data_IF_871936867402
#
_entry.id   IF_871936867402
#
_cell.length_a   1.000
_cell.length_b   1.000
_cell.length_c   1.000
_cell.angle_alpha   90.00
_cell.angle_beta   90.00
_cell.angle_gamma   90.00
#
_symmetry.space_group_name_H-M   'P 1'
#
loop_
_entity.id
_entity.type
_entity.pdbx_description
1 polymer ?
#
# COMPACT_ATOMS: atom_id res chain seq x y z
N UNK A 1 -28.20 -38.95 4.92
CA UNK A 1 -27.67 -37.77 5.63
C UNK A 1 -26.32 -37.52 5.40
N UNK A 2 -25.97 -36.78 4.64
CA UNK A 2 -24.25 -36.23 4.97
C UNK A 2 -24.45 -35.00 5.65
N UNK A 3 -23.84 -35.14 6.84
CA UNK A 3 -23.65 -34.13 8.08
C UNK A 3 -22.12 -33.81 6.98
N UNK A 4 -22.23 -32.40 5.88
CA UNK A 4 -21.60 -31.83 5.98
C UNK A 4 -21.41 -30.98 7.26
N UNK A 5 -20.07 -30.64 7.76
CA UNK A 5 -19.88 -30.24 8.81
C UNK A 5 -19.66 -28.30 8.49
N UNK A 6 -20.54 -27.69 8.89
CA UNK A 6 -20.78 -26.66 8.63
C UNK A 6 -19.46 -25.62 8.33
N UNK A 7 -19.15 -24.78 7.46
CA UNK A 7 -17.62 -24.36 7.05
C UNK A 7 -16.80 -23.45 8.12
N UNK A 8 -16.00 -23.31 8.32
CA UNK A 8 -15.41 -22.39 9.45
C UNK A 8 -15.94 -20.95 8.55
N UNK A 9 -15.82 -20.30 9.80
CA UNK A 9 -15.98 -18.57 9.29
C UNK A 9 -14.60 -17.67 8.96
N UNK A 10 -14.14 -17.11 8.62
CA UNK A 10 -13.57 -16.25 9.00
C UNK A 10 -13.54 -15.03 8.22
N UNK A 11 -13.79 -13.61 8.97
CA UNK A 11 -13.65 -12.46 8.54
C UNK A 11 -12.39 -11.51 8.62
N UNK A 12 -12.12 -11.00 7.80
CA UNK A 12 -10.68 -10.43 7.64
C UNK A 12 -11.36 -8.64 6.93
N UNK A 13 -11.13 -7.63 8.24
CA UNK A 13 -11.66 -6.66 7.83
C UNK A 13 -10.02 -5.97 7.89
N UNK A 14 -10.13 -5.74 6.09
CA UNK A 14 -8.74 -5.03 5.34
C UNK A 14 -8.32 -6.35 4.42
N UNK A 15 -7.97 -6.20 3.31
CA UNK A 15 -7.72 -6.55 2.08
C UNK A 15 -6.20 -6.30 1.69
N UNK A 16 -5.10 -5.09 2.40
CA UNK A 16 -3.85 -4.91 1.99
C UNK A 16 -3.00 -5.89 1.93
N UNK A 17 -1.61 -5.97 2.11
CA UNK A 17 -0.72 -6.84 2.43
C UNK A 17 -0.46 -7.89 3.37
N UNK A 18 -1.50 -7.24 4.39
CA UNK A 18 -1.36 -7.96 5.57
C UNK A 18 -2.46 -9.06 5.63
N UNK A 19 -3.06 -9.10 4.90
CA UNK A 19 -4.06 -9.65 4.60
C UNK A 19 -3.71 -10.88 3.57
N UNK A 20 -3.21 -10.66 2.81
CA UNK A 20 -2.60 -11.44 1.57
C UNK A 20 -1.34 -12.42 2.26
N UNK A 21 -0.51 -11.78 3.38
CA UNK A 21 0.33 -12.07 4.00
C UNK A 21 -0.64 -13.35 4.94
N UNK A 22 -1.86 -13.25 5.50
CA UNK A 22 -2.39 -14.19 5.90
C UNK A 22 -2.66 -15.27 5.42
N UNK A 23 -3.44 -15.01 4.13
CA UNK A 23 -3.92 -15.94 3.15
C UNK A 23 -2.52 -16.59 2.58
N UNK A 24 -1.58 -16.34 2.41
CA UNK A 24 -0.25 -17.24 2.33
C UNK A 24 0.33 -18.43 3.23
N UNK A 25 0.42 -17.30 4.56
CA UNK A 25 0.52 -18.71 5.58
C UNK A 25 -0.55 -18.95 5.51
N UNK A 26 -2.13 -19.28 5.16
CA UNK A 26 -3.34 -20.16 5.66
C UNK A 26 -2.65 -21.26 4.28
N UNK A 27 -2.12 -20.88 2.94
CA UNK A 27 -2.00 -21.76 2.21
C UNK A 27 -0.28 -22.53 2.64
N UNK A 28 0.16 -21.93 3.54
CA UNK A 28 1.40 -22.38 3.78
C UNK A 28 1.31 -23.57 4.78
N UNK A 29 0.51 -23.28 5.64
CA UNK A 29 -0.14 -24.18 6.78
C UNK A 29 -0.93 -25.60 6.52
N UNK A 30 -1.98 -25.12 5.64
CA UNK A 30 -3.03 -26.19 5.50
C UNK A 30 -2.65 -27.55 4.75
N UNK A 31 -1.35 -27.82 4.28
CA UNK A 31 -1.15 -29.43 4.44
C UNK A 31 -1.07 -29.63 5.89
N UNK A 32 -0.45 -29.24 6.73
CA UNK A 32 -0.18 -29.72 8.08
C UNK A 32 -1.31 -29.97 8.91
N UNK A 33 -1.98 -28.10 9.24
CA UNK A 33 -2.52 -27.76 9.90
C UNK A 33 -4.42 -28.18 9.59
N UNK A 34 -4.82 -28.48 8.16
CA UNK A 34 -6.01 -28.94 8.14
C UNK A 34 -6.18 -30.18 6.77
N UNK A 35 -7.04 -31.23 7.86
CA UNK A 35 -6.89 -32.38 7.20
C UNK A 35 -8.20 -32.88 6.21
N UNK A 36 -8.13 -31.43 5.61
CA UNK A 36 -8.60 -31.09 3.99
C UNK A 36 -10.31 -31.76 4.37
N UNK A 37 -10.74 -32.15 5.03
CA UNK A 37 -12.63 -32.47 5.13
C UNK A 37 -13.41 -31.04 5.66
N UNK A 38 -12.83 -30.26 6.23
CA UNK A 38 -13.36 -28.75 6.50
C UNK A 38 -13.24 -28.21 5.55
N UNK A 39 -14.69 -27.31 5.41
CA UNK A 39 -14.64 -26.08 4.23
C UNK A 39 -13.92 -24.65 5.64
N UNK A 40 -13.26 -23.82 4.79
CA UNK A 40 -13.08 -22.58 5.45
C UNK A 40 -13.22 -21.80 4.21
N UNK A 41 -14.60 -20.89 4.95
CA UNK A 41 -14.68 -19.82 4.27
C UNK A 41 -14.55 -18.26 4.58
N UNK A 42 -13.09 -17.29 4.08
CA UNK A 42 -12.45 -16.26 4.30
C UNK A 42 -13.43 -14.92 3.61
N UNK A 43 -13.96 -14.65 4.53
CA UNK A 43 -14.25 -12.96 3.81
C UNK A 43 -13.42 -11.67 4.00
N UNK A 44 -13.15 -11.18 2.96
CA UNK A 44 -12.41 -9.98 2.60
C UNK A 44 -12.68 -8.83 2.81
N UNK A 45 -13.09 -7.66 3.50
CA UNK A 45 -13.92 -6.75 3.82
C UNK A 45 -12.84 -5.37 3.94
N UNK A 46 -13.03 -4.57 2.76
CA UNK A 46 -11.93 -3.85 2.11
C UNK A 46 -12.92 -2.57 1.37
N UNK A 47 -12.99 -1.43 1.41
CA UNK A 47 -13.54 -0.62 0.21
C UNK A 47 -12.16 -0.36 -0.76
N UNK A 48 -11.18 -1.20 -0.77
CA UNK A 48 -10.62 -0.89 -2.04
C UNK A 48 -9.82 -2.11 -2.74
N UNK A 49 -9.37 -2.57 -3.79
CA UNK A 49 -8.46 -3.84 -4.51
C UNK A 49 -7.78 -4.53 -3.36
N UNK A 50 -8.47 -5.76 -3.00
CA UNK A 50 -7.32 -6.91 -2.41
C UNK A 50 -5.79 -7.10 -2.68
N UNK A 51 -4.77 -7.21 -2.37
CA UNK A 51 -3.63 -6.91 -2.28
C UNK A 51 -3.18 -5.58 -1.99
N UNK A 52 -3.04 -4.91 -2.54
CA UNK A 52 -2.43 -3.43 -2.87
C UNK A 52 -2.92 -2.45 -1.22
N UNK A 53 -4.46 -3.00 -1.44
CA UNK A 53 -5.26 -1.96 -0.11
C UNK A 53 -5.57 -0.89 -0.42
N UNK A 54 -5.96 0.31 0.31
CA UNK A 54 -5.58 1.72 0.42
C UNK A 54 -4.42 2.31 0.11
N UNK A 55 -3.59 1.64 0.97
CA UNK A 55 -2.34 2.60 0.68
C UNK A 55 -1.59 2.57 -0.38
N UNK A 56 -1.35 1.08 -1.02
CA UNK A 56 -0.91 0.92 -2.29
C UNK A 56 -1.70 0.70 -3.73
N UNK A 57 -2.99 1.55 -3.68
CA UNK A 57 -3.75 1.59 -4.55
C UNK A 57 -3.43 2.25 -5.78
N UNK A 58 -3.90 1.32 -6.83
CA UNK A 58 -3.41 1.51 -8.39
C UNK A 58 -3.44 3.49 -7.94
N UNK A 59 -4.51 4.19 -8.17
CA UNK A 59 -5.20 5.28 -8.47
C UNK A 59 -4.59 6.65 -7.90
N UNK A 60 -2.81 6.51 -7.29
CA UNK A 60 -2.31 7.27 -6.74
C UNK A 60 -1.26 7.86 -7.82
N UNK A 61 -0.96 8.76 -7.82
CA UNK A 61 -0.06 9.93 -8.77
C UNK A 61 1.06 9.41 -9.27
N UNK A 62 1.53 9.24 -10.47
CA UNK A 62 2.89 8.23 -10.52
C UNK A 62 4.51 8.90 -10.25
N UNK A 63 4.02 9.88 -10.16
CA UNK A 63 5.41 10.61 -9.08
C UNK A 63 5.51 10.60 -7.69
N UNK A 64 4.65 9.80 -7.44
CA UNK A 64 4.87 8.84 -6.09
C UNK A 64 5.61 8.15 -6.09
N UNK A 65 6.67 7.73 -5.33
CA UNK A 65 7.74 6.31 -4.94
C UNK A 65 7.87 5.58 -3.83
N UNK A 66 8.08 4.52 -3.99
CA UNK A 66 8.64 3.98 -2.81
C UNK A 66 9.74 4.53 -1.85
N UNK A 67 10.42 4.36 -0.46
CA UNK A 67 10.85 4.65 -0.09
C UNK A 67 12.23 3.45 -0.10
N UNK A 68 12.12 2.38 -0.61
CA UNK A 68 12.81 1.05 -0.32
C UNK A 68 13.09 0.78 -2.29
N UNK A 69 13.90 0.25 -2.68
CA UNK A 69 14.78 0.24 -3.38
C UNK A 69 14.11 -1.28 -3.95
N UNK A 70 14.08 -1.60 -4.96
CA UNK A 70 12.93 -2.45 -5.77
C UNK A 70 13.34 -4.01 -5.33
N UNK A 71 14.87 -4.04 -4.63
CA UNK A 71 15.67 -5.68 -4.64
C UNK A 71 15.08 -5.52 -3.41
N UNK A 72 15.28 -4.52 -2.26
CA UNK A 72 14.67 -4.88 -0.87
C UNK A 72 13.16 -5.10 -0.55
N UNK A 73 12.06 -5.35 -1.65
CA UNK A 73 10.59 -5.23 -1.34
C UNK A 73 10.30 -6.52 -1.90
N UNK A 74 9.60 -7.66 -0.58
CA UNK A 74 9.24 -9.21 -1.44
C UNK A 74 8.13 -8.81 0.13
N UNK A 75 6.95 -10.06 -0.63
CA UNK A 75 5.80 -10.17 0.38
C UNK A 75 6.34 -12.25 0.56
N UNK A 76 7.16 -12.47 0.23
CA UNK A 76 7.42 -13.70 0.59
C UNK A 76 8.55 -13.59 1.70
N UNK A 77 8.73 -15.55 2.04
CA UNK A 77 9.11 -16.12 3.56
C UNK A 77 10.72 -16.26 2.49
N UNK A 78 11.89 -16.03 4.16
CA UNK A 78 13.13 -16.55 3.73
C UNK A 78 13.71 -17.30 5.06
N UNK A 79 14.74 -17.42 5.49
CA UNK A 79 15.15 -18.45 6.68
C UNK A 79 15.40 -17.31 7.30
N UNK A 80 15.38 -15.89 7.33
CA UNK A 80 15.40 -15.20 7.71
C UNK A 80 14.14 -14.62 8.90
N UNK A 81 13.18 -15.06 7.98
CA UNK A 81 11.51 -14.80 8.49
C UNK A 81 11.46 -15.29 9.98
N UNK A 82 10.82 -14.74 10.59
CA UNK A 82 10.38 -15.31 12.22
C UNK A 82 8.75 -15.87 12.21
N UNK A 83 8.20 -16.68 11.28
CA UNK A 83 7.47 -17.27 11.32
C UNK A 83 7.27 -18.63 11.51
N UNK A 84 6.28 -18.95 11.82
CA UNK A 84 5.57 -20.54 12.58
C UNK A 84 5.25 -21.38 10.85
N UNK A 85 5.47 -22.48 10.63
CA UNK A 85 5.35 -23.23 9.18
C UNK A 85 6.60 -23.35 8.30
N UNK A 86 5.98 -23.49 6.93
CA UNK A 86 6.71 -23.35 6.47
C UNK A 86 7.86 -22.21 5.46
N UNK A 87 8.65 -22.22 5.37
CA UNK A 87 9.34 -21.05 4.05
C UNK A 87 8.77 -21.22 3.06
N UNK A 88 8.49 -19.91 2.22
CA UNK A 88 8.04 -20.40 0.77
C UNK A 88 8.81 -19.36 0.12
N UNK A 89 10.03 -19.21 -0.53
CA UNK A 89 10.72 -18.45 -0.76
C UNK A 89 9.75 -17.62 -2.51
N UNK A 90 10.02 -16.49 -2.89
CA UNK A 90 9.70 -15.89 -3.96
C UNK A 90 10.29 -14.72 -4.78
N UNK A 91 9.79 -13.95 -5.31
CA UNK A 91 10.61 -12.66 -5.91
C UNK A 91 10.70 -11.66 -5.44
N UNK A 92 11.36 -11.14 -5.14
CA UNK A 92 11.40 -9.67 -4.87
C UNK A 92 10.61 -8.43 -5.23
N UNK A 93 10.19 -7.70 -5.57
CA UNK A 93 9.60 -6.76 -7.03
C UNK A 93 10.54 -6.56 -7.76
N UNK A 94 12.04 -6.37 -7.90
CA UNK A 94 12.86 -6.05 -8.47
C UNK A 94 12.75 -7.49 -9.78
N UNK A 95 13.12 -8.77 -9.26
CA UNK A 95 12.93 -10.16 -9.67
C UNK A 95 11.78 -10.39 -10.27
N UNK A 96 10.64 -10.04 -9.75
CA UNK A 96 9.02 -10.38 -10.47
C UNK A 96 9.40 -9.42 -11.85
N UNK A 97 9.66 -8.03 -11.74
CA UNK A 97 9.79 -7.26 -12.52
C UNK A 97 10.60 -7.63 -13.83
N UNK A 98 11.54 -8.58 -14.02
CA UNK A 98 12.53 -8.52 -14.14
C UNK A 98 11.78 -9.59 -16.12
N UNK A 99 10.47 -10.17 -15.40
CA UNK A 99 10.48 -10.73 -16.40
C UNK A 99 9.60 -10.07 -17.51
N UNK A 100 9.14 -9.01 -17.38
CA UNK A 100 8.99 -8.04 -18.35
C UNK A 100 9.75 -7.46 -19.54
N UNK A 101 11.29 -7.16 -19.01
CA UNK A 101 12.45 -7.10 -19.57
C UNK A 101 13.14 -7.85 -20.13
N UNK A 102 12.77 -9.35 -20.04
CA UNK A 102 13.26 -10.65 -20.57
C UNK A 102 14.20 -11.17 -20.02
N UNK A 103 15.09 -9.90 -18.78
CA UNK A 103 16.12 -10.54 -17.90
C UNK A 103 15.89 -11.67 -16.97
N UNK A 104 14.68 -11.85 -16.43
CA UNK A 104 14.13 -12.96 -15.49
C UNK A 104 13.34 -13.68 -16.16
N UNK A 105 13.44 -14.76 -15.47
CA UNK A 105 12.13 -16.19 -15.83
C UNK A 105 10.50 -15.26 -15.39
N UNK A 106 9.32 -16.57 -16.11
CA UNK A 106 8.19 -16.15 -15.88
C UNK A 106 8.20 -16.46 -14.71
N UNK A 107 7.18 -15.68 -13.85
CA UNK A 107 6.49 -16.15 -12.63
C UNK A 107 5.03 -16.42 -12.49
N UNK A 108 4.61 -17.49 -12.60
CA UNK A 108 3.12 -17.66 -12.46
C UNK A 108 2.29 -17.08 -11.05
N UNK A 109 0.70 -16.69 -11.52
CA UNK A 109 0.15 -16.69 -12.33
C UNK A 109 0.90 -15.44 -13.63
N UNK A 110 1.36 -15.78 -14.45
CA UNK A 110 1.87 -14.67 -15.48
C UNK A 110 0.76 -13.56 -16.32
N UNK A 111 0.65 -12.37 -15.87
CA UNK A 111 0.00 -11.49 -16.21
C UNK A 111 0.75 -9.80 -16.75
N UNK A 112 1.17 -9.74 -17.94
CA UNK A 112 1.05 -8.08 -18.26
C UNK A 112 0.41 -6.95 -17.52
N UNK A 113 0.80 -6.11 -16.64
CA UNK A 113 0.34 -5.03 -16.16
C UNK A 113 -0.58 -4.13 -17.31
N UNK A 114 -1.98 -3.98 -16.93
CA UNK A 114 -2.86 -3.13 -18.32
C UNK A 114 -2.37 -1.48 -18.00
N UNK A 115 -2.05 -1.07 -17.09
CA UNK A 115 -1.78 0.31 -17.37
C UNK A 115 -0.31 0.10 -18.30
N UNK A 116 0.47 0.98 -19.55
CA UNK A 116 1.45 0.98 -20.64
C UNK A 116 2.68 1.46 -19.47
N UNK A 117 2.01 2.53 -18.79
CA UNK A 117 2.88 3.50 -18.05
C UNK A 117 3.63 2.28 -16.89
N UNK A 118 3.11 2.01 -16.06
CA UNK A 118 3.84 0.87 -15.10
C UNK A 118 4.35 -0.25 -16.03
N UNK A 119 4.03 -0.76 -17.03
CA UNK A 119 4.64 -2.15 -17.56
C UNK A 119 5.60 -1.36 -18.37
N UNK A 120 5.88 -0.27 -19.21
CA UNK A 120 7.15 0.21 -19.01
C UNK A 120 7.75 0.53 -18.24
N UNK A 121 7.65 1.22 -16.86
CA UNK A 121 8.61 1.30 -15.79
C UNK A 121 9.14 -0.37 -15.58
N UNK A 122 8.59 -0.90 -15.44
CA UNK A 122 9.21 -2.29 -14.75
C UNK A 122 9.66 -3.19 -15.99
N UNK A 123 9.48 -2.71 -17.31
CA UNK A 123 10.97 -3.14 -18.24
C UNK A 123 12.14 -2.69 -18.05
N UNK A 124 12.36 -1.79 -17.41
CA UNK A 124 13.36 -0.75 -17.06
C UNK A 124 13.80 -0.66 -15.66
N UNK A 125 13.02 -1.13 -15.01
CA UNK A 125 13.29 -1.31 -13.54
C UNK A 125 14.52 -1.80 -12.71
N UNK A 126 15.33 -0.89 -12.19
CA UNK A 126 16.55 -1.90 -11.77
C UNK A 126 16.17 -2.35 -10.42
N UNK A 127 17.84 -2.99 -9.66
CA UNK A 127 16.83 -3.78 -8.79
C UNK A 127 17.17 -2.49 -8.03
N UNK A 128 18.29 -1.41 -7.94
CA UNK A 128 18.57 -0.54 -7.08
C UNK A 128 17.29 1.25 -7.18
N UNK A 129 16.55 0.68 -8.10
CA UNK A 129 15.55 2.24 -8.03
C UNK A 129 14.60 1.95 -7.18
N UNK A 130 14.34 2.95 -7.07
CA UNK A 130 12.82 3.46 -5.90
C UNK A 130 11.65 3.20 -7.03
N UNK A 131 11.05 2.03 -7.19
CA UNK A 131 9.37 2.37 -8.37
C UNK A 131 8.42 3.11 -7.85
N UNK A 132 7.91 3.35 -8.95
CA UNK A 132 6.58 4.00 -7.85
C UNK A 132 5.88 2.94 -6.95
N UNK A 133 5.16 3.46 -6.86
CA UNK A 133 3.49 3.10 -6.00
C UNK A 133 2.60 2.62 -7.11
N UNK A 134 2.70 2.71 -8.01
CA UNK A 134 1.82 2.27 -8.99
C UNK A 134 2.41 0.43 -9.47
N UNK A 135 3.52 0.26 -9.75
CA UNK A 135 4.70 -0.69 -9.81
C UNK A 135 4.71 -1.31 -8.48
N UNK A 136 4.54 -0.59 -7.34
CA UNK A 136 4.25 -1.70 -5.87
C UNK A 136 3.12 -2.67 -6.23
N UNK A 137 1.49 -1.59 -6.24
CA UNK A 137 0.68 -2.25 -6.55
C UNK A 137 0.43 -3.43 -7.54
N UNK A 138 0.72 -2.65 -8.46
CA UNK A 138 0.93 -4.45 -9.38
C UNK A 138 1.62 -5.54 -8.52
N UNK A 139 2.74 -5.35 -8.36
CA UNK A 139 3.29 -6.10 -7.58
C UNK A 139 2.72 -7.04 -6.45
N UNK A 140 2.09 -6.18 -6.03
CA UNK A 140 1.21 -6.65 -4.81
C UNK A 140 -0.60 -7.45 -5.34
N UNK A 141 -0.96 -7.04 -6.33
CA UNK A 141 -2.00 -7.14 -6.79
C UNK A 141 -1.51 -8.89 -7.32
N UNK A 142 -0.38 -9.24 -8.34
CA UNK A 142 0.08 -10.44 -8.20
C UNK A 142 0.48 -11.25 -7.55
N UNK A 143 1.32 -10.65 -6.27
CA UNK A 143 1.04 -11.50 -5.19
C UNK A 143 0.04 -11.93 -4.50
N UNK A 144 -0.86 -11.41 -4.71
CA UNK A 144 -1.94 -12.25 -3.83
C UNK A 144 -2.80 -12.76 -5.00
N UNK A 145 -3.16 -12.76 -6.17
CA UNK A 145 -3.65 -13.81 -7.14
C UNK A 145 -2.75 -14.96 -7.30
N UNK A 146 -1.24 -14.97 -6.88
CA UNK A 146 -0.82 -15.92 -6.67
C UNK A 146 -1.19 -16.71 -5.72
N UNK A 147 -1.24 -16.06 -4.15
CA UNK A 147 -1.83 -16.97 -3.29
C UNK A 147 -3.07 -17.41 -3.10
N UNK A 148 -3.79 -16.99 -4.11
CA UNK A 148 -5.80 -17.33 -4.12
C UNK A 148 -5.35 -18.71 -4.85
N UNK A 149 -4.33 -18.71 -6.25
CA UNK A 149 -4.08 -20.57 -6.94
C UNK A 149 -3.47 -21.14 -5.97
N UNK A 150 -2.30 -20.87 -4.65
CA UNK A 150 -2.08 -21.60 -4.10
C UNK A 150 -3.00 -22.47 -2.66
N UNK A 151 -4.49 -21.35 -2.78
CA UNK A 151 -4.87 -22.11 -1.49
C UNK A 151 -5.23 -23.34 -1.64
N UNK A 152 -5.76 -24.38 -1.05
CA UNK A 152 -6.40 -25.66 -0.98
C UNK A 152 -7.69 -25.25 -1.42
N UNK A 153 -8.26 -26.33 -2.64
CA UNK A 153 -9.96 -26.24 -2.83
C UNK A 153 -10.81 -26.11 -1.76
N UNK A 154 -10.62 -26.21 -0.40
CA UNK A 154 -11.32 -26.65 0.88
C UNK A 154 -11.75 -25.02 1.26
N UNK A 155 -10.50 -24.13 0.95
CA UNK A 155 -10.67 -22.68 1.15
C UNK A 155 -11.20 -21.89 0.56
N UNK A 156 -12.24 -20.92 0.18
CA UNK A 156 -12.87 -19.85 -0.46
C UNK A 156 -12.78 -19.07 -0.04
N UNK A 157 -12.27 -17.60 -0.85
CA UNK A 157 -11.91 -16.54 -0.61
C UNK A 157 -13.18 -15.70 -1.31
N UNK A 158 -13.77 -14.39 -0.15
CA UNK A 158 -14.89 -14.00 -0.73
C UNK A 158 -14.72 -12.22 -1.02
N UNK A 159 -14.17 -11.40 -1.77
CA UNK A 159 -13.94 -9.76 -1.20
C UNK A 159 -15.20 -9.10 -1.26
N UNK A 160 -15.84 -8.22 -0.16
CA UNK A 160 -16.86 -7.84 0.05
C UNK A 160 -16.05 -5.89 -0.07
N UNK A 161 -16.14 -5.41 -1.10
CA UNK A 161 -16.18 -4.17 -1.55
C UNK A 161 -16.92 -3.14 -0.60
N UNK A 162 -17.01 -2.96 0.49
CA UNK A 162 -17.29 -2.22 1.14
C UNK A 162 -16.28 -2.14 2.55
N UNK A 163 -17.31 -1.08 3.68
CA UNK A 163 -16.44 -0.75 4.76
C UNK A 163 -17.04 -1.98 6.14
N UNK A 164 -16.63 -2.15 6.90
CA UNK A 164 -17.02 -2.83 8.13
C UNK A 164 -17.16 -1.54 8.95
N UNK A 165 -18.40 -1.59 9.70
CA UNK A 165 -18.42 -0.27 10.72
C UNK A 165 -18.57 -0.72 12.18
N UNK A 166 -18.53 -2.09 12.46
CA UNK A 166 -18.83 -2.49 13.70
C UNK A 166 -18.33 -4.22 13.88
N UNK A 167 -17.85 -4.37 14.72
CA UNK A 167 -17.55 -6.01 15.09
C UNK A 167 -18.21 -6.06 16.92
N UNK A 168 -19.23 -7.05 16.98
CA UNK A 168 -20.00 -7.09 18.41
C UNK A 168 -20.41 -8.87 17.80
N UNK A 169 -20.20 -9.01 19.68
CA UNK A 169 -20.52 -10.72 19.89
C UNK A 169 -20.03 -10.80 21.10
N UNK A 170 -20.53 -12.16 21.46
CA UNK A 170 -19.86 -12.51 23.01
C UNK A 170 -17.85 -13.06 23.02
N UNK A 171 -17.48 -12.73 23.83
CA UNK A 171 -15.79 -12.68 23.92
C UNK A 171 -15.57 -14.62 23.20
N UNK A 172 -16.33 -15.36 23.66
CA UNK A 172 -16.11 -16.66 23.33
C UNK A 172 -17.05 -17.46 22.13
N UNK A 173 -17.77 -16.78 21.72
CA UNK A 173 -18.48 -17.24 20.54
C UNK A 173 -18.52 -16.50 19.04
N UNK A 174 -19.83 -16.95 18.43
CA UNK A 174 -19.98 -16.47 17.10
C UNK A 174 -19.62 -14.52 16.82
N UNK A 175 -18.45 -14.26 16.16
CA UNK A 175 -18.87 -12.63 16.07
C UNK A 175 -19.77 -12.17 14.63
N UNK A 176 -20.03 -11.31 14.75
CA UNK A 176 -20.84 -10.35 13.81
C UNK A 176 -20.46 -9.37 13.27
N UNK A 177 -19.64 -9.08 11.95
CA UNK A 177 -19.35 -8.25 11.52
C UNK A 177 -20.18 -7.18 10.75
N UNK A 178 -20.23 -6.25 11.02
CA UNK A 178 -21.30 -5.29 10.84
C UNK A 178 -20.92 -4.44 9.39
N UNK A 179 -21.83 -4.66 8.12
CA UNK A 179 -20.73 -4.09 7.14
C UNK A 179 -21.89 -2.49 6.39
N UNK A 180 -21.07 -1.39 5.72
CA UNK A 180 -21.53 -0.62 5.67
C UNK A 180 -23.01 -0.38 4.54
N UNK A 181 -23.02 -1.43 3.32
CA UNK A 181 -24.12 -1.84 2.51
C UNK A 181 -25.02 -2.58 2.66
N UNK A 182 -24.64 -2.91 3.58
CA UNK A 182 -26.02 -3.90 4.05
C UNK A 182 -26.53 -3.68 5.69
N UNK A 183 -27.91 -4.53 5.99
CA UNK A 183 -28.46 -4.64 6.96
C UNK A 183 -27.88 -5.93 8.20
N UNK A 184 -27.86 -7.00 7.37
CA UNK A 184 -27.21 -8.18 7.64
C UNK A 184 -26.38 -8.08 8.33
N UNK A 185 -24.99 -8.87 9.11
CA UNK A 185 -23.37 -8.64 9.46
C UNK A 185 -23.30 -9.83 8.93
N UNK A 186 -22.54 -10.50 8.79
CA UNK A 186 -21.23 -11.30 8.45
C UNK A 186 -21.29 -12.02 9.69
N UNK A 187 -21.51 -13.39 10.13
CA UNK A 187 -21.57 -14.42 11.40
C UNK A 187 -19.60 -14.88 11.18
N UNK A 188 -18.84 -14.57 12.12
CA UNK A 188 -17.28 -15.35 11.70
C UNK A 188 -17.28 -16.05 13.41
N UNK A 189 -16.32 -17.35 13.21
CA UNK A 189 -16.09 -17.81 14.20
C UNK A 189 -14.53 -17.11 14.48
N UNK A 190 -13.95 -16.58 13.61
CA UNK A 190 -13.23 -15.41 13.94
C UNK A 190 -12.98 -14.26 13.19
N UNK A 191 -12.14 -13.39 13.46
CA UNK A 191 -12.27 -11.80 12.82
C UNK A 191 -10.91 -11.59 13.32
N UNK A 192 -10.12 -11.32 12.19
CA UNK A 192 -8.53 -10.24 11.92
C UNK A 192 -8.85 -8.66 11.11
N UNK A 193 -8.47 -7.94 12.57
CA UNK A 193 -8.29 -6.97 12.13
C UNK A 193 -7.07 -6.49 11.80
N UNK A 194 -7.17 -6.36 10.16
CA UNK A 194 -5.55 -5.91 9.23
C UNK A 194 -5.92 -4.60 8.60
N UNK A 195 -6.47 -3.85 8.90
CA UNK A 195 -6.60 -2.83 8.58
C UNK A 195 -5.49 -1.62 8.36
N UNK A 196 -4.29 -2.01 8.45
CA UNK A 196 -3.07 -1.45 8.24
C UNK A 196 -3.27 -0.10 8.75
N UNK A 197 -3.30 0.84 8.05
CA UNK A 197 -2.83 2.52 8.50
C UNK A 197 -4.19 3.20 8.50
N UNK A 198 -4.64 3.21 9.51
CA UNK A 198 -6.07 4.00 9.71
C UNK A 198 -5.77 5.94 9.77
N UNK A 199 -7.21 6.31 9.09
CA UNK A 199 -7.17 7.61 9.33
C UNK A 199 -6.92 7.92 10.56
N UNK A 200 -6.29 9.27 11.01
CA UNK A 200 -6.94 9.56 12.30
C UNK A 200 -7.90 11.20 12.11
N UNK A 201 -8.59 11.19 13.15
CA UNK A 201 -9.03 12.55 13.14
C UNK A 201 -8.39 13.39 13.73
N UNK A 202 -8.01 15.22 13.29
CA UNK A 202 -7.96 15.81 13.59
C UNK A 202 -7.55 15.91 14.62
N UNK A 203 -6.61 16.36 15.63
CA UNK A 203 -6.29 16.40 17.23
C UNK A 203 -6.61 18.22 17.62
N UNK A 204 -6.84 18.23 18.88
CA UNK A 204 -7.11 19.85 19.14
C UNK A 204 -6.50 21.01 18.37
N UNK A 205 -4.97 20.75 18.44
CA UNK A 205 -3.80 21.88 17.68
C UNK A 205 -4.20 21.93 16.27
N UNK A 206 -4.68 20.65 15.61
CA UNK A 206 -4.83 20.83 14.48
C UNK A 206 -6.47 21.45 13.72
N UNK A 207 -7.14 21.40 14.30
CA UNK A 207 -8.51 21.96 14.85
C UNK A 207 -8.81 23.46 15.14
N UNK A 208 -7.63 23.65 15.85
CA UNK A 208 -7.35 25.43 16.46
C UNK A 208 -6.57 26.33 15.07
N UNK A 209 -5.75 25.22 14.31
CA UNK A 209 -4.99 26.00 13.03
C UNK A 209 -5.62 26.00 11.83
N UNK A 210 -6.80 24.75 11.31
CA UNK A 210 -7.80 25.01 10.59
C UNK A 210 -9.05 26.14 10.82
N UNK A 211 -9.22 26.41 12.05
CA UNK A 211 -10.31 27.55 12.36
C UNK A 211 -9.25 28.97 12.60
N UNK A 212 -8.22 28.93 12.65
CA UNK A 212 -7.16 30.11 12.04
C UNK A 212 -6.99 30.22 10.95
N UNK A 213 -6.68 29.44 10.14
CA UNK A 213 -6.45 29.93 8.58
C UNK A 213 -7.97 29.98 8.16
N UNK A 214 -9.35 29.30 8.28
CA UNK A 214 -10.74 29.83 7.77
C UNK A 214 -10.89 30.85 8.47
N UNK A 215 -10.80 31.88 9.73
CA UNK A 215 -11.08 33.06 10.31
C UNK A 215 -10.08 34.18 9.43
N UNK A 216 -9.38 34.02 8.49
CA UNK A 216 -8.62 34.65 7.45
C UNK A 216 -8.30 34.43 5.85
N UNK A 217 -9.76 33.09 5.75
CA UNK A 217 -9.87 33.13 4.29
C UNK A 217 -8.01 32.12 4.05
N UNK A 218 -7.70 31.41 5.05
CA UNK A 218 -6.51 30.60 4.14
C UNK A 218 -6.94 29.04 4.56
N UNK A 219 -6.28 28.35 3.79
CA UNK A 219 -6.41 26.96 3.59
C UNK A 219 -5.37 26.21 4.82
N UNK A 220 -5.54 25.49 5.55
CA UNK A 220 -4.69 24.60 6.15
C UNK A 220 -4.69 22.88 5.97
N UNK A 221 -3.86 22.35 5.33
CA UNK A 221 -4.18 20.68 5.35
C UNK A 221 -3.72 20.23 6.44
N UNK A 222 -4.74 19.33 7.28
CA UNK A 222 -4.53 18.38 8.55
C UNK A 222 -3.42 17.30 8.03
N UNK A 223 -2.90 16.64 8.95
CA UNK A 223 -2.65 15.33 8.67
C UNK A 223 -3.06 14.18 8.06
N UNK A 224 -2.69 14.29 6.79
CA UNK A 224 -3.00 13.13 5.54
C UNK A 224 -2.34 12.56 5.33
N UNK A 225 -2.61 10.97 4.64
CA UNK A 225 -1.67 10.36 3.66
C UNK A 225 -2.05 11.03 2.77
N UNK A 226 -0.75 11.90 1.89
CA UNK A 226 0.03 12.71 1.05
C UNK A 226 -1.33 11.96 -0.36
N UNK A 227 -1.42 10.82 -0.69
CA UNK A 227 -1.87 10.92 -1.78
C UNK A 227 -3.08 10.50 -2.21
N UNK A 228 -4.03 10.96 -0.79
CA UNK A 228 -5.18 11.42 -0.62
C UNK A 228 -5.57 12.77 -0.25
N UNK A 229 -4.54 13.99 -0.21
CA UNK A 229 -4.23 15.09 0.19
C UNK A 229 -4.69 16.16 -1.07
N UNK A 230 -6.17 16.85 -0.57
CA UNK A 230 -6.20 17.86 -1.57
C UNK A 230 -5.14 18.97 -1.63
N UNK A 231 -4.71 19.18 -2.72
CA UNK A 231 -3.74 19.94 -2.72
C UNK A 231 -4.21 21.62 -3.44
N UNK A 232 -5.63 21.25 -4.08
CA UNK A 232 -5.60 22.47 -5.56
C UNK A 232 -5.98 23.87 -4.85
N UNK A 233 -6.56 23.62 -3.43
CA UNK A 233 -6.69 25.04 -2.37
C UNK A 233 -5.25 25.99 -2.30
N UNK A 234 -4.35 25.21 -2.59
CA UNK A 234 -2.48 26.08 -2.36
C UNK A 234 -2.96 26.74 -4.58
N UNK A 235 -2.56 27.47 -4.27
CA UNK A 235 -2.37 29.11 -5.60
C UNK A 235 -1.06 28.68 -6.22
N UNK A 236 -0.92 29.69 -7.27
CA UNK A 236 0.08 29.65 -7.71
C UNK A 236 0.72 30.71 -7.21
N UNK A 237 2.31 30.58 -7.03
CA UNK A 237 2.93 31.73 -5.88
C UNK A 237 2.65 32.19 -4.74
N UNK A 238 1.69 31.67 -4.01
CA UNK A 238 0.80 31.33 -2.72
C UNK A 238 2.43 31.49 -1.84
N UNK A 239 2.44 31.64 -0.43
CA UNK A 239 3.25 31.74 0.44
C UNK A 239 2.61 30.51 0.82
N UNK A 240 3.38 29.49 1.47
CA UNK A 240 2.82 28.07 1.58
C UNK A 240 3.56 27.70 3.13
N UNK A 241 3.20 27.73 4.42
CA UNK A 241 4.49 27.00 5.73
C UNK A 241 4.27 25.76 5.87
N UNK A 242 5.69 25.05 5.63
CA UNK A 242 5.42 23.47 5.61
C UNK A 242 6.17 22.98 6.94
N UNK A 243 5.72 22.45 7.72
CA UNK A 243 6.10 21.71 9.05
C UNK A 243 6.37 20.27 9.02
N UNK A 244 7.90 20.34 8.58
CA UNK A 244 8.15 18.67 8.36
C UNK A 244 8.91 18.80 7.17
N UNK A 245 10.33 18.34 7.35
CA UNK A 245 10.71 17.68 5.96
C UNK A 245 11.36 16.08 5.56
N UNK A 246 9.85 15.33 6.15
CA UNK A 246 10.18 14.07 6.47
C UNK A 246 9.78 13.19 4.96
N UNK A 247 9.53 12.18 4.75
CA UNK A 247 9.28 11.28 3.33
C UNK A 247 7.55 12.23 2.69
N UNK A 248 6.69 12.08 3.72
CA UNK A 248 5.66 12.70 2.99
C UNK A 248 5.56 14.12 2.49
N UNK A 249 6.54 15.22 3.24
CA UNK A 249 6.99 16.28 2.49
C UNK A 249 7.52 15.79 0.87
N UNK A 250 8.29 15.09 0.71
CA UNK A 250 8.90 14.69 -0.58
C UNK A 250 7.47 14.62 -1.46
N UNK A 251 6.65 13.62 -1.09
CA UNK A 251 5.82 13.58 -2.20
C UNK A 251 4.67 14.90 -2.54
N UNK A 252 4.62 15.74 -1.05
CA UNK A 252 4.21 16.80 -1.51
C UNK A 252 4.70 18.08 -2.19
N UNK A 253 6.11 17.77 -1.77
CA UNK A 253 7.29 18.69 -3.24
C UNK A 253 6.60 18.68 -4.49
N UNK A 254 6.67 16.81 -4.72
CA UNK A 254 6.38 16.31 -6.07
C UNK A 254 5.47 16.92 -6.86
N UNK A 255 3.99 16.82 -5.83
CA UNK A 255 2.73 16.74 -6.48
C UNK A 255 2.29 18.54 -6.76
N UNK A 256 3.27 19.07 -5.86
CA UNK A 256 2.95 20.94 -6.29
C UNK A 256 4.14 21.41 -6.90
N UNK A 257 5.19 20.93 -7.62
CA UNK A 257 6.23 20.49 -8.34
C UNK A 257 5.81 20.23 -9.73
N UNK A 258 6.27 18.72 -10.15
CA UNK A 258 6.39 18.13 -11.06
C UNK A 258 4.76 17.60 -11.50
N UNK A 259 3.91 17.53 -10.56
CA UNK A 259 3.03 17.19 -10.47
C UNK A 259 1.60 18.46 -10.92
N UNK A 260 2.16 19.66 -11.14
CA UNK A 260 2.20 21.35 -11.98
C UNK A 260 2.39 21.45 -12.80
N UNK A 261 3.39 20.85 -13.50
CA UNK A 261 3.66 20.59 -15.11
C UNK A 261 5.04 20.79 -14.97
N UNK A 262 5.94 21.50 -13.93
CA UNK A 262 7.45 21.46 -13.87
C UNK A 262 8.22 20.58 -14.49
N UNK A 263 9.21 20.82 -14.48
CA UNK A 263 9.63 19.78 -15.09
C UNK A 263 11.65 19.68 -14.60
N UNK A 264 12.52 18.92 -14.94
CA UNK A 264 13.99 18.91 -14.83
C UNK A 264 14.38 18.66 -16.00
N UNK A 265 15.58 19.59 -16.23
CA UNK A 265 16.59 19.77 -17.47
C UNK A 265 17.58 19.05 -17.05
N UNK A 266 18.30 17.68 -17.47
CA UNK A 266 19.44 17.53 -17.19
C UNK A 266 20.85 17.66 -18.24
N UNK A 267 21.64 18.17 -17.48
CA UNK A 267 22.81 18.72 -18.40
C UNK A 267 23.91 17.83 -19.10
N UNK A 268 24.49 18.00 -19.66
CA UNK A 268 25.95 16.94 -19.96
C UNK A 268 26.36 15.92 -18.82
N UNK A 269 26.67 16.87 -17.80
CA UNK A 269 27.33 16.33 -16.35
C UNK A 269 26.58 15.48 -15.41
N UNK A 270 25.05 15.31 -15.93
CA UNK A 270 24.18 14.88 -14.90
C UNK A 270 23.69 15.88 -13.63
N UNK A 271 23.78 17.22 -14.22
CA UNK A 271 23.65 18.43 -12.90
C UNK A 271 21.67 18.58 -13.52
N UNK A 272 21.09 18.56 -12.14
CA UNK A 272 19.17 18.85 -12.60
C UNK A 272 19.00 19.93 -12.30
N UNK A 273 18.77 20.78 -13.32
CA UNK A 273 17.85 22.24 -13.07
C UNK A 273 16.57 21.73 -13.48
N UNK A 274 15.64 22.50 -11.72
CA UNK A 274 14.14 22.53 -11.98
C UNK A 274 13.60 23.51 -13.38
N UNK A 275 12.72 23.64 -13.90
CA UNK A 275 12.24 24.52 -14.58
C UNK A 275 10.70 24.67 -13.81
N UNK A 276 10.52 25.78 -13.27
CA UNK A 276 9.16 25.71 -12.80
C UNK A 276 7.80 25.97 -14.54
N UNK A 277 6.63 25.55 -13.85
CA UNK A 277 5.69 25.78 -14.93
C UNK A 277 5.12 27.17 -14.64
N UNK A 278 4.91 27.60 -13.53
CA UNK A 278 4.77 29.04 -12.77
C UNK A 278 3.21 28.80 -11.87
N UNK A 279 2.58 27.65 -12.05
CA UNK A 279 1.34 26.64 -11.46
C UNK A 279 1.78 26.56 -10.41
N UNK A 280 3.18 26.49 -9.22
CA UNK A 280 3.78 25.96 -8.29
C UNK A 280 3.79 27.23 -6.69
N UNK A 281 3.69 26.81 -5.95
CA UNK A 281 2.83 27.80 -4.35
C UNK A 281 4.42 27.89 -4.14
N UNK A 282 5.32 28.88 -3.30
CA UNK A 282 5.92 28.98 -2.84
C UNK A 282 6.37 28.68 -1.63
N UNK A 283 7.04 27.42 -0.78
CA UNK A 283 7.02 26.47 0.21
C UNK A 283 8.02 26.99 0.83
N UNK A 284 7.77 27.22 2.35
CA UNK A 284 8.29 27.90 2.98
C UNK A 284 8.78 26.43 4.67
N UNK A 285 9.73 25.81 4.00
CA UNK A 285 9.65 24.50 4.91
C UNK A 285 10.85 24.46 6.12
N UNK A 286 10.01 24.05 7.00
CA UNK A 286 11.09 24.05 7.99
C UNK A 286 10.44 22.89 8.89
N UNK A 287 11.70 22.01 9.43
CA UNK A 287 11.57 21.22 10.73
C UNK A 287 12.56 21.10 12.04
N UNK A 288 12.26 20.70 12.95
CA UNK A 288 12.71 20.64 14.33
C UNK A 288 14.38 21.02 14.13
N UNK A 289 14.79 20.12 12.98
CA UNK A 289 16.55 19.87 13.07
C UNK A 289 16.80 21.05 12.32
N UNK A 290 16.15 21.79 11.45
CA UNK A 290 16.64 22.73 10.42
C UNK A 290 17.50 22.68 9.42
N UNK A 291 17.65 20.91 8.98
CA UNK A 291 18.50 20.57 8.31
C UNK A 291 17.85 19.37 7.83
N UNK A 292 17.54 19.26 5.67
CA UNK A 292 16.95 17.91 5.48
C UNK A 292 17.42 16.36 5.60
N UNK A 293 16.81 15.75 5.09
CA UNK A 293 17.78 14.02 5.41
C UNK A 293 18.37 14.07 4.05
N UNK A 294 19.41 13.13 4.45
CA UNK A 294 20.22 12.89 3.38
C UNK A 294 19.73 11.79 2.04
N UNK A 295 19.69 12.16 0.64
CA UNK A 295 19.01 11.27 -0.06
C UNK A 295 19.60 9.80 -0.01
N UNK A 296 18.37 9.23 -0.11
CA UNK A 296 18.93 7.53 -0.27
C UNK A 296 19.76 7.02 -1.50
N UNK A 297 19.53 8.30 -2.82
CA UNK A 297 19.65 7.88 -4.14
C UNK A 297 21.42 7.51 -4.47
N UNK A 298 22.02 7.76 -3.29
CA UNK A 298 23.83 7.76 -3.61
C UNK A 298 24.65 7.01 -3.02
N UNK A 299 23.72 6.34 -2.05
CA UNK A 299 24.96 5.40 -1.56
C UNK A 299 24.00 3.60 -1.03
N UNK A 300 24.72 2.90 -1.25
CA UNK A 300 24.16 1.69 -0.54
C UNK A 300 25.01 1.98 0.81
N UNK A 301 23.08 1.10 1.72
CA UNK A 301 23.37 1.21 3.31
C UNK A 301 24.51 0.14 3.63
N UNK A 302 25.70 0.12 4.02
CA UNK A 302 26.26 -0.95 4.48
C UNK A 302 26.23 -0.89 6.10
N UNK A 303 25.40 -2.20 6.48
CA UNK A 303 25.41 -2.43 7.77
C UNK A 303 26.16 -3.66 8.00
N UNK A 304 26.51 -4.04 9.38
CA UNK A 304 27.07 -5.02 9.36
C UNK A 304 25.64 -6.04 9.53
N UNK A 305 26.40 -7.45 8.78
CA UNK A 305 25.76 -8.79 8.46
C UNK A 305 25.71 -9.14 9.77
#
# INVERSE_FOLDING_TARGET
>A
MNDSTPAAVLVVVGAGPRATGLLERIAANAPELWDGTGELAVHLVDPHPPGPGRIWRHEQSPLLRMNSMAEDVTMFTDESSTVDGPVRPGPSLAAWAAQFSGRGPRHEPFTEPADPGVLAELRTLRPTDFPTRRAQSAYLDWVFRRVLNELPPTVTVTWHRTTATAVTGPEDGPQQVHLADRAAPLTADLVVLAQGHLGSLPGPRHRAHAAFARRHGRFHLPPQFTADADLSALRPGEQVIVRGLGLAFIDVLALLTEGRGGTFRTAPDGTLTYLPSGREPVLHVGSRRGVPYHSKTRYRLRGPR
#
